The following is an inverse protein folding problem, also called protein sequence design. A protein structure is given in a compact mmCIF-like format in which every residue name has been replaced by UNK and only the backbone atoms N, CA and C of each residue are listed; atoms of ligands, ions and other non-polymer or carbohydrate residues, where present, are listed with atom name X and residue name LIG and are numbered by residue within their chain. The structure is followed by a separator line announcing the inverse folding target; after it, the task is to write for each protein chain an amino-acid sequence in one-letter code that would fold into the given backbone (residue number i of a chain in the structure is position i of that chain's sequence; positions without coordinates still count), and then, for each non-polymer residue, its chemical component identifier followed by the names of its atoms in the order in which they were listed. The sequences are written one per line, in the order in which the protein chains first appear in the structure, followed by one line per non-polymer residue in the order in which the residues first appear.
data_IF_853347134851
#
_entry.id   IF_853347134851
#
_cell.length_a   1.000
_cell.length_b   1.000
_cell.length_c   1.000
_cell.angle_alpha   90.00
_cell.angle_beta   90.00
_cell.angle_gamma   90.00
#
_symmetry.space_group_name_H-M   'P 1'
#
loop_
_entity.id
_entity.type
_entity.pdbx_description
1 polymer ?
#
# COMPACT_ATOMS: atom_id res chain seq x y z
N UNK A 1 -4.43 10.94 1.72
CA UNK A 1 -4.73 10.66 2.86
C UNK A 1 -6.18 9.48 3.14
N UNK A 2 -7.16 9.87 3.23
CA UNK A 2 -8.49 8.93 3.19
C UNK A 2 -8.21 7.24 2.79
N UNK A 3 -7.91 7.45 1.51
CA UNK A 3 -7.54 5.73 1.29
C UNK A 3 -6.99 5.30 1.91
N UNK A 4 -5.19 5.88 2.46
CA UNK A 4 -4.22 5.12 3.11
C UNK A 4 -4.76 4.86 4.57
N UNK A 5 -5.70 5.67 5.20
CA UNK A 5 -6.13 5.62 6.36
C UNK A 5 -6.97 4.28 6.72
N UNK A 6 -8.00 4.50 5.81
CA UNK A 6 -9.06 3.06 5.06
C UNK A 6 -8.80 2.26 5.14
N UNK A 7 -7.26 1.82 3.98
CA UNK A 7 -7.16 0.61 3.72
C UNK A 7 -6.05 0.25 4.90
N UNK A 8 -5.45 1.19 5.33
CA UNK A 8 -4.65 0.44 6.67
C UNK A 8 -5.52 -0.35 7.88
N UNK A 9 -6.31 0.70 8.18
CA UNK A 9 -7.38 0.15 9.38
C UNK A 9 -8.24 -1.29 8.64
N UNK A 10 -8.51 -1.73 7.23
CA UNK A 10 -8.43 -2.95 6.76
C UNK A 10 -7.59 -3.53 6.91
N UNK A 11 -6.79 -3.25 6.63
CA UNK A 11 -5.38 -4.09 6.74
C UNK A 11 -4.86 -5.19 7.94
N UNK A 12 -6.05 -3.92 9.33
CA UNK A 12 -5.70 -4.82 10.54
C UNK A 12 -6.92 -6.33 10.80
N UNK A 13 -7.54 -6.69 10.04
CA UNK A 13 -8.56 -7.73 9.85
C UNK A 13 -7.63 -8.85 8.85
N UNK A 14 -6.46 -8.39 7.87
CA UNK A 14 -6.02 -9.54 7.38
C UNK A 14 -4.50 -10.07 8.51
N UNK A 15 -4.82 -11.34 8.87
CA UNK A 15 -3.44 -11.77 9.74
C UNK A 15 -2.15 -11.88 8.84
N UNK A 16 -0.80 -10.31 8.24
CA UNK A 16 -0.04 -10.09 7.76
C UNK A 16 1.02 -10.51 9.21
N UNK A 17 0.93 -10.32 10.53
CA UNK A 17 1.66 -10.37 11.28
C UNK A 17 3.16 -9.23 10.85
N UNK A 18 2.45 -8.56 10.62
CA UNK A 18 3.44 -6.92 10.19
C UNK A 18 3.32 -6.02 11.32
N UNK A 19 4.31 -5.01 11.61
CA UNK A 19 4.60 -3.48 12.29
C UNK A 19 3.58 -2.63 11.98
N UNK A 20 2.64 -1.60 12.48
CA UNK A 20 2.11 -0.85 12.19
C UNK A 20 2.48 0.13 11.09
N UNK A 21 4.19 0.17 11.52
CA UNK A 21 4.62 0.78 10.44
C UNK A 21 5.44 0.38 9.13
N UNK A 22 5.02 -0.76 9.33
CA UNK A 22 5.73 -1.90 7.90
C UNK A 22 4.59 -2.08 7.17
N UNK A 23 3.10 -1.79 8.01
CA UNK A 23 2.02 -2.05 6.88
C UNK A 23 1.38 -0.77 6.45
N UNK A 24 2.18 0.47 7.14
CA UNK A 24 1.45 2.00 7.08
C UNK A 24 2.25 2.26 5.78
N UNK A 25 3.60 1.59 5.22
CA UNK A 25 4.76 1.79 4.21
C UNK A 25 3.89 1.17 3.19
N UNK A 26 3.45 0.05 3.60
CA UNK A 26 3.63 -1.03 2.13
C UNK A 26 1.91 -0.12 1.79
N UNK A 27 0.94 -0.03 2.44
CA UNK A 27 -0.43 0.31 2.46
C UNK A 27 0.07 1.98 1.48
N UNK A 28 0.77 2.66 1.66
CA UNK A 28 1.27 4.09 1.00
C UNK A 28 1.93 3.48 -0.20
N UNK A 29 2.89 2.47 -0.54
CA UNK A 29 2.94 2.73 -1.81
C UNK A 29 2.02 2.04 -2.61
N UNK A 30 1.08 0.55 -2.10
CA UNK A 30 0.11 0.35 -2.95
C UNK A 30 -1.24 1.63 -3.54
N UNK A 31 -1.35 2.39 -2.60
CA UNK A 31 -2.14 4.07 -3.11
C UNK A 31 -1.56 4.78 -4.02
N UNK A 32 -0.37 5.16 -3.65
CA UNK A 32 0.20 5.43 -4.43
C UNK A 32 0.52 5.21 -5.88
N UNK A 33 0.85 3.93 -6.37
CA UNK A 33 0.69 3.21 -7.41
C UNK A 33 -0.78 3.61 -8.17
N UNK A 34 -2.08 3.26 -7.41
CA UNK A 34 -3.36 3.06 -8.02
C UNK A 34 -3.90 5.21 -7.88
N UNK A 35 -3.05 5.74 -7.64
CA UNK A 35 -3.63 7.39 -7.51
C UNK A 35 -3.31 7.49 -9.04
N UNK A 36 -4.15 8.89 -9.25
CA UNK A 36 -4.52 9.59 -10.49
C UNK A 36 -3.70 10.24 -11.06
N UNK A 37 -2.73 11.51 -9.56
CA UNK A 37 -2.02 12.10 -9.78
C UNK A 37 -0.63 11.60 -9.75
N UNK A 38 0.04 11.66 -10.60
CA UNK A 38 1.35 11.31 -11.30
C UNK A 38 2.38 11.57 -10.53
N UNK A 39 2.77 12.77 -9.72
CA UNK A 39 3.58 12.74 -8.15
C UNK A 39 3.46 11.99 -7.07
N UNK A 40 2.11 11.56 -7.18
CA UNK A 40 2.27 10.41 -6.02
C UNK A 40 2.30 9.42 -6.82
N UNK A 41 1.82 9.11 -7.94
CA UNK A 41 1.55 7.94 -8.35
C UNK A 41 3.15 7.39 -9.02
N UNK A 42 3.92 8.03 -8.92
CA UNK A 42 5.87 8.14 -9.33
C UNK A 42 6.45 8.05 -8.27
N UNK A 43 5.91 7.77 -7.08
CA UNK A 43 6.48 7.68 -5.61
C UNK A 43 7.27 6.64 -6.02
N UNK A 44 8.49 6.07 -5.53
CA UNK A 44 9.49 5.02 -5.79
C UNK A 44 9.25 4.31 -3.98
N UNK A 45 9.58 2.99 -4.28
CA UNK A 45 9.37 2.28 -3.14
C UNK A 45 10.44 2.79 -1.67
N UNK A 46 11.95 3.43 -2.36
CA UNK A 46 12.46 3.99 -1.43
C UNK A 46 12.13 5.50 -0.92
N UNK A 47 11.25 6.34 -1.42
CA UNK A 47 10.94 7.54 -1.15
C UNK A 47 10.39 6.95 -0.43
N UNK A 48 8.92 6.44 -0.02
CA UNK A 48 7.68 5.80 0.42
C UNK A 48 8.99 5.14 2.24
N UNK A 49 9.68 4.14 1.84
CA UNK A 49 10.30 3.09 3.38
C UNK A 49 11.09 4.61 4.03
N UNK A 50 11.41 5.67 3.19
CA UNK A 50 11.82 6.63 4.06
C UNK A 50 11.21 7.78 4.44
N UNK A 51 10.19 7.73 3.96
CA UNK A 51 9.26 9.00 4.77
C UNK A 51 8.51 7.65 6.40
N UNK A 52 8.32 6.88 6.38
CA UNK A 52 7.25 5.98 7.27
C UNK A 52 8.32 5.37 7.57
N UNK A 53 10.05 6.04 7.45
CA UNK A 53 11.29 5.39 8.74
C UNK A 53 10.91 4.11 8.56
N UNK A 54 11.57 3.18 7.68
CA UNK A 54 11.27 1.41 7.32
C UNK A 54 12.41 0.92 6.59
N UNK A 55 12.96 0.53 6.32
CA UNK A 55 14.20 -0.58 5.32
C UNK A 55 12.83 -0.81 4.54
N UNK A 56 13.88 -0.51 3.38
CA UNK A 56 12.83 -0.68 1.77
C UNK A 56 12.74 -2.11 2.05
N UNK A 57 13.27 -3.21 2.24
CA UNK A 57 13.16 -4.56 2.05
C UNK A 57 12.03 -4.84 2.73
N UNK A 58 11.68 -4.36 4.48
CA UNK A 58 11.23 -4.44 5.25
C UNK A 58 9.46 -4.30 4.60
N UNK A 59 9.55 -3.18 3.64
CA UNK A 59 8.52 -2.54 3.22
C UNK A 59 8.03 -3.52 2.02
N UNK A 60 9.07 -3.54 1.05
CA UNK A 60 9.12 -5.16 0.17
C UNK A 60 8.17 -5.98 0.90
N UNK A 61 8.70 -6.43 1.91
CA UNK A 61 7.88 -7.63 2.23
C UNK A 61 6.78 -7.68 2.79
N UNK A 62 6.27 -6.38 3.87
CA UNK A 62 4.94 -5.75 4.02
C UNK A 62 3.80 -5.89 2.88
N UNK A 63 4.68 -5.18 1.08
CA UNK A 63 3.18 -5.29 0.27
C UNK A 63 3.57 -6.62 -0.07
N UNK A 64 4.39 -7.14 0.07
CA UNK A 64 4.24 -8.95 -0.31
C UNK A 64 3.34 -9.47 0.45
N UNK A 65 3.30 -9.20 1.57
CA UNK A 65 2.01 -10.22 2.40
C UNK A 65 0.40 -9.15 2.11
N UNK A 66 0.43 -7.75 1.71
CA UNK A 66 -0.69 -7.78 2.02
C UNK A 66 -1.21 -7.70 0.66
N UNK A 67 -0.51 -7.58 -0.69
CA UNK A 67 -0.53 -8.14 -1.81
C UNK A 67 -1.98 -8.78 -2.01
N UNK A 68 -1.98 -9.81 -1.78
CA UNK A 68 -3.28 -10.97 -2.16
C UNK A 68 -4.50 -10.81 -1.66
N UNK A 69 -4.53 -9.75 -1.02
CA UNK A 69 -5.74 -9.15 0.28
C UNK A 69 -5.87 -7.38 -0.59
N UNK A 70 -5.59 -7.03 -1.52
CA UNK A 70 -5.39 -5.65 -2.16
C UNK A 70 -7.05 -5.31 -2.33
N UNK A 71 -7.44 -6.59 -3.03
CA UNK A 71 -8.87 -6.31 -3.38
C UNK A 71 -9.93 -6.00 -2.36
N UNK A 72 -9.37 -6.50 -1.35
CA UNK A 72 -10.49 -6.41 -0.09
C UNK A 72 -10.00 -5.00 1.11
N UNK A 73 -8.86 -4.89 0.97
CA UNK A 73 -8.32 -3.69 1.69
C UNK A 73 -8.76 -2.35 1.06
N UNK A 74 -8.34 -2.16 -0.08
CA UNK A 74 -8.66 -0.93 -1.19
C UNK A 74 -9.66 -0.65 -1.15
N UNK A 75 -10.01 0.59 -0.83
CA UNK A 75 -11.63 0.58 -0.60
C UNK A 75 -12.23 0.93 -2.20
N UNK A 76 -13.06 0.86 -2.76
CA UNK A 76 -13.87 0.49 -3.83
C UNK A 76 -14.22 2.43 -4.68
N UNK A 77 -14.07 3.16 -3.34
CA UNK A 77 -14.32 4.51 -3.92
C UNK A 77 -13.26 5.01 -4.71
N UNK A 78 -12.09 4.24 -4.00
CA UNK A 78 -10.57 5.30 -4.32
C UNK A 78 -10.38 4.56 -5.80
N UNK A 79 -10.65 3.13 -5.94
CA UNK A 79 -10.21 2.09 -7.40
C UNK A 79 -11.07 1.28 -7.76
N UNK A 80 -11.23 1.02 -8.75
CA UNK A 80 -12.59 -0.02 -9.35
C UNK A 80 -11.57 -1.15 -9.11
N UNK A 81 -12.39 -2.23 -8.52
CA UNK A 81 -11.52 -3.74 -9.36
C UNK A 81 -10.62 -4.32 -10.21
N UNK A 82 -10.83 -3.68 -11.11
CA UNK A 82 -10.07 -3.97 -12.55
C UNK A 82 -8.92 -2.80 -12.75
N UNK A 83 -9.19 -1.91 -11.89
CA UNK A 83 -7.78 -0.99 -11.94
C UNK A 83 -6.86 -1.43 -10.41
N UNK A 84 -7.00 -2.24 -10.31
CA UNK A 84 -5.83 -3.12 -9.33
C UNK A 84 -4.74 -4.09 -9.80
N UNK A 85 -4.77 -3.91 -11.48
CA UNK A 85 -3.48 -4.49 -12.56
C UNK A 85 -2.27 -3.31 -12.32
N UNK A 86 -3.04 -2.37 -11.71
CA UNK A 86 -1.72 -1.16 -12.16
C UNK A 86 -0.38 -1.61 -10.54
N UNK A 87 -1.09 -2.32 -9.72
CA UNK A 87 0.26 -2.70 -8.75
C UNK A 87 0.63 -3.48 -9.54
N UNK A 88 1.99 -3.23 -9.30
CA UNK A 88 3.56 -3.72 -9.82
C UNK A 88 3.90 -4.12 -8.40
N UNK A 89 4.34 -5.70 -8.24
CA UNK A 89 5.25 -6.09 -7.23
C UNK A 89 6.31 -5.81 -7.47
N UNK A 90 7.13 -4.78 -6.19
CA UNK A 90 8.35 -5.01 -6.49
C UNK A 90 9.24 -6.01 -6.14
#
# INVERSE_FOLDING_TARGET
MKAVLETLNKSEEVDVRRSPQSALAAVMYMIAQLSNDKSTRDLTLQEVSQAADVAVATTEKAYKDLYPYASRIIPNWFVKLEDLKRLCVP
#
